data_IF_211725697882
#
_entry.id   IF_211725697882
#
_cell.length_a   1.000
_cell.length_b   1.000
_cell.length_c   1.000
_cell.angle_alpha   90.00
_cell.angle_beta   90.00
_cell.angle_gamma   90.00
#
_symmetry.space_group_name_H-M   'P 1'
#
loop_
_entity.id
_entity.type
_entity.pdbx_description
1 polymer ?
#
# COMPACT_ATOMS: atom_id res chain seq x y z
N UNK A 1 -13.77 -21.56 -17.37
CA UNK A 1 -13.49 -20.46 -18.01
C UNK A 1 -12.36 -20.95 -18.75
N UNK A 2 -11.95 -20.48 -20.12
CA UNK A 2 -11.12 -21.15 -20.73
C UNK A 2 -10.06 -20.51 -20.91
N UNK A 3 -8.57 -20.80 -20.33
CA UNK A 3 -7.43 -19.91 -20.34
C UNK A 3 -6.72 -19.26 -21.54
N UNK A 4 -6.80 -17.80 -21.04
CA UNK A 4 -5.98 -17.22 -22.08
C UNK A 4 -4.79 -17.33 -22.67
N UNK A 5 -4.38 -17.71 -23.93
CA UNK A 5 -3.26 -17.93 -24.68
C UNK A 5 -3.27 -16.89 -25.17
N UNK A 6 -2.14 -15.87 -24.74
CA UNK A 6 -1.20 -14.99 -25.68
C UNK A 6 -0.10 -15.45 -26.93
N UNK A 7 -1.29 -15.36 -28.24
CA UNK A 7 -0.81 -15.41 -29.13
C UNK A 7 -1.26 -14.36 -30.26
N UNK A 8 -1.01 -14.62 -31.76
CA UNK A 8 -0.59 -13.24 -32.66
C UNK A 8 -2.56 -13.40 -32.86
N UNK A 9 -3.40 -14.24 -32.36
CA UNK A 9 -4.84 -13.90 -32.64
C UNK A 9 -5.43 -13.37 -31.59
N UNK A 10 -4.50 -13.07 -30.67
CA UNK A 10 -4.90 -13.05 -29.45
C UNK A 10 -5.00 -11.23 -29.13
N UNK A 11 -4.95 -10.48 -30.55
CA UNK A 11 -4.46 -9.32 -30.57
C UNK A 11 -5.87 -8.29 -30.85
N UNK A 12 -6.44 -8.82 -31.29
CA UNK A 12 -8.07 -8.55 -31.08
C UNK A 12 -8.34 -8.48 -30.34
N UNK A 13 -8.20 -9.46 -29.34
CA UNK A 13 -9.36 -9.22 -27.95
C UNK A 13 -8.82 -8.84 -26.85
N UNK A 14 -7.30 -8.54 -27.38
CA UNK A 14 -6.21 -7.20 -26.45
C UNK A 14 -7.24 -5.58 -26.86
N UNK A 15 -6.94 -5.44 -27.99
CA UNK A 15 -7.52 -4.24 -28.46
C UNK A 15 -9.04 -4.41 -28.42
N UNK A 16 -9.88 -4.97 -28.32
CA UNK A 16 -11.30 -5.16 -27.76
C UNK A 16 -10.88 -4.91 -26.06
N UNK A 17 -10.41 -5.24 -25.58
CA UNK A 17 -10.79 -5.46 -24.05
C UNK A 17 -10.34 -4.17 -23.49
N UNK A 18 -9.21 -3.24 -24.02
CA UNK A 18 -8.56 -1.82 -24.45
C UNK A 18 -10.11 -1.02 -24.19
N UNK A 19 -10.63 -1.07 -25.43
CA UNK A 19 -11.70 -0.32 -25.79
C UNK A 19 -12.70 -0.07 -25.04
N UNK A 20 -13.30 -1.41 -24.45
CA UNK A 20 -14.51 -1.74 -23.50
C UNK A 20 -14.25 -0.47 -22.16
N UNK A 21 -12.58 -0.91 -21.57
CA UNK A 21 -12.39 -0.93 -20.01
C UNK A 21 -11.50 0.83 -19.81
N UNK A 22 -11.77 1.44 -19.16
CA UNK A 22 -11.48 2.47 -18.77
C UNK A 22 -9.99 2.34 -17.82
N UNK A 23 -8.96 1.88 -18.51
CA UNK A 23 -7.72 1.61 -18.28
C UNK A 23 -7.03 2.66 -17.53
N UNK A 24 -6.72 2.47 -16.24
CA UNK A 24 -5.58 3.29 -15.63
C UNK A 24 -3.87 3.09 -16.64
N UNK A 25 -3.62 3.81 -16.00
CA UNK A 25 -2.07 4.61 -16.49
C UNK A 25 -0.91 3.37 -16.84
N UNK A 26 -0.55 2.56 -15.15
CA UNK A 26 -0.13 1.34 -14.76
C UNK A 26 -0.84 0.29 -15.68
N UNK A 27 -2.01 0.01 -16.18
CA UNK A 27 -2.85 -0.89 -16.74
C UNK A 27 -2.18 -1.11 -18.38
N UNK A 28 -2.76 0.81 -18.82
CA UNK A 28 -2.33 0.54 -19.95
C UNK A 28 -0.42 0.18 -20.24
N UNK A 29 0.31 0.51 -19.42
CA UNK A 29 1.61 0.41 -19.62
C UNK A 29 2.04 -1.00 -20.05
N UNK A 30 1.50 -2.07 -18.80
CA UNK A 30 1.20 -3.23 -18.97
C UNK A 30 0.63 -4.13 -20.15
N UNK A 31 -0.76 -3.78 -19.83
CA UNK A 31 -1.40 -3.93 -21.76
C UNK A 31 -0.42 -3.80 -22.99
N UNK A 32 0.45 -2.53 -23.10
CA UNK A 32 1.22 -2.81 -24.25
C UNK A 32 2.36 -3.70 -24.15
N UNK A 33 2.88 -3.98 -23.28
CA UNK A 33 4.01 -4.73 -22.93
C UNK A 33 3.51 -6.24 -23.40
N UNK A 34 2.26 -6.71 -22.82
CA UNK A 34 1.24 -7.95 -23.22
C UNK A 34 1.06 -8.11 -24.66
N UNK A 35 0.87 -6.81 -25.67
CA UNK A 35 0.34 -6.59 -26.72
C UNK A 35 1.88 -6.71 -27.51
N UNK A 36 2.82 -6.11 -27.45
CA UNK A 36 4.03 -6.60 -28.18
C UNK A 36 4.96 -7.81 -27.56
N UNK A 37 4.43 -8.58 -26.54
CA UNK A 37 4.96 -9.73 -26.54
C UNK A 37 3.89 -10.45 -27.45
N UNK A 38 2.93 -10.77 -26.91
CA UNK A 38 1.76 -11.30 -28.38
C UNK A 38 2.43 -10.98 -30.00
N UNK A 39 2.66 -10.04 -30.58
CA UNK A 39 2.91 -9.40 -31.46
C UNK A 39 4.94 -10.31 -32.17
N UNK A 40 5.68 -10.21 -31.07
CA UNK A 40 7.03 -10.46 -31.25
C UNK A 40 7.43 -12.01 -31.04
N UNK A 41 6.76 -12.90 -31.38
CA UNK A 41 7.13 -14.06 -31.78
C UNK A 41 7.65 -15.11 -29.85
N UNK A 42 8.03 -14.15 -28.85
CA UNK A 42 8.53 -14.13 -27.59
C UNK A 42 7.74 -15.17 -26.68
N UNK A 43 8.07 -16.41 -26.69
CA UNK A 43 7.74 -17.25 -26.17
C UNK A 43 8.00 -17.30 -24.59
N UNK A 44 8.85 -16.59 -24.23
CA UNK A 44 9.28 -16.46 -22.85
C UNK A 44 8.34 -15.49 -22.30
N UNK A 45 8.18 -14.55 -22.55
CA UNK A 45 7.79 -13.34 -22.53
C UNK A 45 6.12 -12.86 -22.18
N UNK A 46 5.29 -14.00 -23.03
CA UNK A 46 4.25 -14.55 -23.39
C UNK A 46 4.48 -15.87 -21.97
N UNK A 47 4.90 -16.86 -21.90
CA UNK A 47 4.92 -17.65 -21.33
C UNK A 47 4.79 -16.83 -19.56
N UNK A 48 6.00 -15.79 -19.27
CA UNK A 48 6.21 -14.94 -18.01
C UNK A 48 4.78 -14.55 -17.93
N UNK A 49 3.90 -13.90 -18.91
CA UNK A 49 2.61 -13.05 -18.54
C UNK A 49 1.60 -14.09 -17.92
N UNK A 50 1.46 -15.22 -18.94
CA UNK A 50 0.54 -16.53 -19.04
C UNK A 50 0.39 -16.84 -17.83
N UNK A 51 1.67 -17.17 -16.94
CA UNK A 51 1.67 -17.67 -15.22
C UNK A 51 0.93 -16.46 -14.42
N UNK A 52 0.67 -15.20 -14.79
CA UNK A 52 0.09 -14.84 -13.54
C UNK A 52 -1.48 -14.51 -13.62
N UNK A 53 -1.79 -15.15 -15.01
CA UNK A 53 -3.82 -15.26 -14.63
C UNK A 53 -4.01 -16.06 -16.13
N UNK A 54 -5.19 -15.94 -15.90
CA UNK A 54 -6.17 -16.81 -17.31
C UNK A 54 -6.93 -15.57 -17.92
N UNK A 55 -6.72 -14.52 -17.84
CA UNK A 55 -7.41 -13.53 -18.27
C UNK A 55 -7.09 -11.81 -18.27
N UNK A 56 -6.82 -11.07 -18.81
CA UNK A 56 -5.83 -9.62 -19.27
C UNK A 56 -6.35 -9.16 -17.84
N UNK A 57 -7.72 -8.93 -17.74
CA UNK A 57 -7.61 -8.31 -15.64
C UNK A 57 -6.39 -9.31 -14.69
N UNK A 58 -6.53 -10.25 -14.87
CA UNK A 58 -5.85 -11.02 -13.89
C UNK A 58 -4.28 -11.13 -14.02
N UNK A 59 -4.10 -11.45 -15.24
CA UNK A 59 -2.65 -11.20 -15.31
C UNK A 59 -2.18 -9.26 -14.98
N UNK A 60 -2.75 -8.15 -15.62
CA UNK A 60 -2.32 -6.93 -15.12
C UNK A 60 -2.71 -7.01 -13.96
N UNK A 61 -3.47 -7.03 -12.79
CA UNK A 61 -3.45 -6.95 -11.55
C UNK A 61 -2.67 -7.29 -10.77
N UNK A 62 -2.61 -8.60 -11.31
CA UNK A 62 -1.12 -9.62 -10.76
C UNK A 62 0.26 -9.13 -10.99
N UNK A 63 0.28 -8.81 -12.50
CA UNK A 63 1.59 -8.23 -12.43
C UNK A 63 2.20 -6.80 -12.11
N UNK A 64 1.01 -6.02 -11.45
CA UNK A 64 1.14 -5.11 -11.26
C UNK A 64 1.73 -5.31 -9.45
N UNK A 65 0.87 -6.03 -8.85
CA UNK A 65 1.24 -6.38 -7.47
C UNK A 65 2.44 -6.94 -7.21
N UNK A 66 3.30 -7.98 -7.82
CA UNK A 66 4.46 -7.96 -8.63
C UNK A 66 5.20 -7.68 -8.44
N UNK A 67 5.17 -6.12 -9.35
CA UNK A 67 6.14 -5.09 -9.56
C UNK A 67 6.08 -3.96 -8.25
N UNK A 68 4.80 -4.24 -7.38
CA UNK A 68 5.24 -3.13 -6.64
C UNK A 68 5.66 -3.83 -5.70
N UNK A 69 5.65 -4.91 -5.55
CA UNK A 69 6.41 -6.24 -4.50
C UNK A 69 7.60 -5.78 -4.82
N UNK A 70 8.42 -5.95 -6.05
CA UNK A 70 9.86 -6.15 -6.28
C UNK A 70 10.09 -4.66 -6.45
N UNK A 71 9.73 -3.48 -5.88
CA UNK A 71 10.14 -2.08 -5.39
C UNK A 71 10.49 -2.12 -3.69
N UNK A 72 9.85 -3.39 -3.08
CA UNK A 72 10.35 -3.56 -1.91
C UNK A 72 11.11 -4.48 -1.54
N UNK A 73 11.91 -5.48 -2.37
CA UNK A 73 12.96 -6.35 -2.80
C UNK A 73 11.76 -7.63 -2.47
N UNK A 74 11.08 -7.78 -2.59
CA UNK A 74 10.22 -9.00 -2.63
C UNK A 74 9.99 -9.48 -4.06
N UNK A 75 10.55 -10.68 -3.97
CA UNK A 75 11.14 -11.61 -5.58
C UNK A 75 10.02 -12.92 -5.65
N UNK A 76 9.35 -12.90 -4.80
CA UNK A 76 8.78 -14.03 -4.65
C UNK A 76 7.55 -14.37 -5.49
N UNK A 77 6.92 -14.99 -6.90
CA UNK A 77 5.83 -15.34 -7.11
C UNK A 77 5.04 -16.21 -6.19
N UNK A 78 4.11 -15.96 -6.25
CA UNK A 78 2.67 -16.67 -5.54
C UNK A 78 1.31 -16.31 -5.32
N UNK A 79 -0.03 -17.50 -5.67
CA UNK A 79 -1.12 -17.04 -5.55
C UNK A 79 -1.96 -17.38 -4.47
N UNK A 80 -2.63 -17.01 -4.31
CA UNK A 80 -3.97 -17.64 -3.49
C UNK A 80 -4.38 -18.86 -4.21
N UNK A 81 -5.82 -19.34 -3.43
CA UNK A 81 -6.84 -20.46 -3.92
C UNK A 81 -7.34 -19.50 -4.96
N UNK A 82 -7.79 -18.27 -5.46
CA UNK A 82 -8.66 -17.61 -6.32
C UNK A 82 -7.65 -17.35 -7.52
N UNK A 83 -6.13 -17.49 -7.49
CA UNK A 83 -5.28 -17.15 -8.31
C UNK A 83 -4.74 -15.41 -8.54
N UNK A 84 -5.28 -14.56 -7.17
CA UNK A 84 -4.81 -13.75 -6.74
C UNK A 84 -3.11 -13.51 -6.47
N UNK A 85 -2.56 -12.86 -6.75
CA UNK A 85 -1.13 -12.20 -6.18
C UNK A 85 -0.92 -12.55 -4.80
N UNK A 86 -0.65 -13.42 -4.26
CA UNK A 86 -0.18 -13.13 -2.93
C UNK A 86 0.36 -12.13 -2.19
N UNK A 87 -0.40 -11.49 -1.25
CA UNK A 87 0.48 -10.20 -0.43
C UNK A 87 1.79 -10.45 0.13
N UNK A 88 2.87 -9.77 -0.24
CA UNK A 88 4.13 -10.29 0.28
C UNK A 88 3.97 -9.59 2.13
N UNK A 89 4.70 -10.28 2.60
CA UNK A 89 4.42 -10.16 4.49
C UNK A 89 6.23 -9.04 4.34
N UNK A 90 5.90 -8.40 5.18
CA UNK A 90 7.06 -6.86 5.71
C UNK A 90 8.14 -8.17 6.69
N UNK A 91 8.97 -7.75 6.75
CA UNK A 91 10.30 -8.44 7.12
C UNK A 91 9.96 -8.50 8.84
N UNK A 92 9.90 -6.57 8.94
CA UNK A 92 9.72 -6.28 10.12
C UNK A 92 8.25 -5.72 10.41
N UNK A 93 7.47 -5.49 11.45
CA UNK A 93 6.22 -4.77 11.84
C UNK A 93 6.69 -3.92 13.27
N UNK A 94 6.55 -2.83 12.96
CA UNK A 94 6.44 -1.89 13.85
C UNK A 94 4.96 -1.29 14.12
N UNK A 95 4.57 -1.34 15.17
CA UNK A 95 3.66 -0.35 16.19
C UNK A 95 3.57 0.87 16.67
N UNK A 96 3.21 1.97 16.53
CA UNK A 96 3.44 3.19 17.21
C UNK A 96 1.92 3.56 18.01
N UNK A 97 1.93 3.76 19.18
CA UNK A 97 0.55 4.16 19.26
C UNK A 97 0.60 5.30 19.70
N UNK A 98 -0.82 6.15 19.83
CA UNK A 98 -1.08 7.74 20.39
C UNK A 98 -2.67 7.74 20.95
N UNK A 99 -2.40 8.07 22.05
CA UNK A 99 -3.75 8.38 22.51
C UNK A 99 -3.71 7.23 23.37
N UNK A 100 -5.43 6.76 23.79
CA UNK A 100 -5.74 5.94 24.66
C UNK A 100 -6.12 4.21 24.34
N UNK A 101 -4.81 3.22 24.13
CA UNK A 101 -5.18 2.29 24.00
C UNK A 101 -6.40 1.36 24.51
N UNK A 102 -6.31 1.57 25.73
CA UNK A 102 -7.54 0.98 26.36
C UNK A 102 -9.10 0.97 26.14
N UNK A 103 -8.99 1.94 25.24
CA UNK A 103 -10.33 2.43 24.80
C UNK A 103 -10.39 1.95 23.29
N UNK A 104 -11.61 1.57 23.05
CA UNK A 104 -11.46 1.54 21.04
C UNK A 104 -11.92 3.22 20.73
N UNK A 105 -11.79 3.70 19.13
CA UNK A 105 -11.65 4.99 18.91
C UNK A 105 -11.13 6.00 19.71
N UNK A 106 -10.10 5.77 20.89
CA UNK A 106 -9.42 6.76 21.86
C UNK A 106 -7.73 6.75 20.95
N UNK A 107 -7.57 6.08 20.39
CA UNK A 107 -5.99 6.17 20.09
C UNK A 107 -5.85 5.90 18.23
N UNK A 108 -4.74 6.38 17.69
CA UNK A 108 -4.63 6.50 16.67
C UNK A 108 -2.88 5.11 16.46
N UNK A 109 -3.23 4.56 15.44
CA UNK A 109 -1.74 4.01 15.67
C UNK A 109 -0.79 4.28 13.72
N UNK A 110 0.34 4.34 14.25
CA UNK A 110 0.81 4.06 12.86
C UNK A 110 1.92 2.91 12.62
N UNK A 111 1.78 2.34 11.82
CA UNK A 111 2.97 0.85 11.31
C UNK A 111 3.67 1.34 10.69
N UNK A 112 4.75 0.89 10.96
CA UNK A 112 6.14 0.85 10.01
C UNK A 112 6.36 -0.71 9.71
N UNK A 113 6.53 -0.54 8.27
CA UNK A 113 7.03 -2.20 7.94
C UNK A 113 8.30 -1.63 6.98
N UNK A 114 9.10 -3.11 7.31
CA UNK A 114 10.84 -3.13 6.74
C UNK A 114 10.11 -4.02 5.50
N UNK A 115 10.60 -3.45 3.99
CA UNK A 115 10.93 -4.51 2.93
C UNK A 115 12.07 -5.26 3.21
N UNK A 116 12.40 -6.06 2.21
CA UNK A 116 14.18 -6.31 1.63
C UNK A 116 14.62 -5.76 1.08
N UNK A 117 15.96 -5.18 1.51
CA UNK A 117 16.76 -4.22 1.21
C UNK A 117 16.99 -3.14 2.02
N UNK A 118 16.45 -2.67 3.07
CA UNK A 118 16.10 -1.35 3.83
C UNK A 118 15.25 -0.44 3.20
N UNK A 119 14.17 -1.00 2.04
CA UNK A 119 13.28 -0.45 2.09
C UNK A 119 11.88 -0.32 3.23
N UNK A 120 11.64 1.20 3.70
CA UNK A 120 10.77 1.03 4.35
C UNK A 120 9.39 2.01 4.04
N UNK A 121 8.22 1.66 5.12
CA UNK A 121 6.85 2.05 4.12
C UNK A 121 6.08 2.38 5.71
N UNK A 122 5.10 3.17 5.37
CA UNK A 122 4.16 3.30 7.06
C UNK A 122 2.64 3.19 6.69
N UNK A 123 1.94 2.85 7.55
CA UNK A 123 0.38 2.90 7.46
C UNK A 123 -0.03 3.37 8.72
N UNK A 124 -1.05 4.55 8.57
CA UNK A 124 -1.73 5.13 9.47
C UNK A 124 -2.90 4.88 9.60
N UNK A 125 -3.60 4.93 11.10
CA UNK A 125 -4.85 4.99 11.31
C UNK A 125 -5.18 5.82 12.87
N UNK A 126 -5.92 6.17 12.04
CA UNK A 126 -6.09 7.41 13.03
C UNK A 126 -7.82 7.57 13.58
N UNK A 127 -7.93 7.93 14.58
CA UNK A 127 -9.06 8.33 15.54
C UNK A 127 -9.49 9.62 15.88
N UNK A 128 -10.59 10.15 15.61
CA UNK A 128 -11.27 11.64 16.56
C UNK A 128 -12.07 11.11 17.26
N UNK A 129 -12.13 10.12 18.02
CA UNK A 129 -13.46 9.43 18.40
C UNK A 129 -14.35 8.55 18.07
N UNK A 130 -15.22 9.49 17.41
CA UNK A 130 -16.17 8.66 16.41
C UNK A 130 -15.78 8.51 14.88
N UNK A 131 -15.01 9.78 14.06
CA UNK A 131 -14.32 9.50 13.02
C UNK A 131 -13.24 9.48 13.10
N UNK A 132 -12.94 8.68 11.63
CA UNK A 132 -11.57 8.23 11.72
C UNK A 132 -11.34 7.06 10.38
N UNK A 133 -10.14 6.68 10.21
CA UNK A 133 -9.32 6.08 9.11
C UNK A 133 -8.70 5.50 8.99
N UNK A 134 -8.29 4.47 7.94
CA UNK A 134 -6.75 4.58 8.32
C UNK A 134 -6.58 2.98 6.83
N UNK A 135 -4.73 2.98 6.91
CA UNK A 135 -4.92 1.81 5.94
C UNK A 135 -3.74 0.72 6.97
N UNK A 136 -4.02 -0.64 5.92
CA UNK A 136 -3.15 -1.41 6.19
C UNK A 136 -1.49 -0.93 5.62
N UNK A 137 -0.21 -1.78 6.23
CA UNK A 137 0.44 -1.73 5.20
C UNK A 137 0.46 -2.34 4.19
N UNK A 138 1.27 -1.89 3.12
CA UNK A 138 1.19 -2.19 1.44
C UNK A 138 2.29 -1.69 0.62
N UNK A 139 2.37 -2.35 -0.19
CA UNK A 139 3.35 -2.26 -1.15
C UNK A 139 3.26 -1.40 -2.61
N UNK A 140 1.87 -0.40 -1.94
CA UNK A 140 1.14 0.30 -2.78
C UNK A 140 1.85 1.63 -2.28
N UNK A 141 1.98 1.43 -0.97
CA UNK A 141 2.43 2.75 0.47
C UNK A 141 3.60 3.31 -0.10
N UNK A 142 4.06 4.58 0.48
CA UNK A 142 5.24 5.70 -0.15
C UNK A 142 6.46 4.76 1.00
N UNK A 143 7.25 4.96 0.22
CA UNK A 143 8.87 4.56 0.20
C UNK A 143 9.62 5.55 0.90
N UNK A 144 10.29 5.13 1.74
CA UNK A 144 11.37 5.90 3.02
C UNK A 144 12.57 4.89 2.80
N UNK A 145 13.81 5.99 2.63
CA UNK A 145 15.12 5.22 2.48
C UNK A 145 14.99 4.69 4.08
N UNK A 146 14.79 5.15 5.25
CA UNK A 146 15.60 4.55 6.52
C UNK A 146 13.86 4.46 7.61
N UNK A 147 14.10 3.64 8.70
CA UNK A 147 12.74 3.57 9.54
C UNK A 147 12.36 5.01 10.03
N UNK A 148 13.67 5.87 10.73
CA UNK A 148 13.04 7.29 10.75
C UNK A 148 12.37 8.17 9.87
N UNK A 149 12.60 7.90 8.74
CA UNK A 149 12.10 9.01 7.76
C UNK A 149 10.17 8.47 7.72
N UNK A 150 10.40 7.23 7.53
CA UNK A 150 9.10 6.57 7.73
C UNK A 150 8.19 6.80 9.06
N UNK A 151 8.44 6.81 10.18
CA UNK A 151 8.06 7.51 11.43
C UNK A 151 7.83 8.67 11.05
N UNK A 152 8.88 9.75 10.98
CA UNK A 152 8.32 11.43 10.85
C UNK A 152 7.91 11.59 10.10
N UNK A 153 7.73 11.08 8.72
CA UNK A 153 6.31 11.44 7.74
C UNK A 153 4.91 10.74 8.30
N UNK A 154 5.03 9.55 9.15
CA UNK A 154 3.38 9.24 9.31
C UNK A 154 3.41 9.94 10.82
N UNK A 155 4.03 10.44 11.65
CA UNK A 155 4.05 11.35 12.97
C UNK A 155 3.35 12.85 12.10
N UNK A 156 4.25 12.75 11.36
CA UNK A 156 3.25 14.53 10.62
C UNK A 156 2.21 14.37 10.16
N UNK A 157 2.03 13.24 9.80
CA UNK A 157 0.56 13.29 8.62
C UNK A 157 -0.67 12.93 9.96
N UNK A 158 -0.18 12.24 11.24
CA UNK A 158 -0.88 12.33 11.90
C UNK A 158 -1.17 13.59 12.75
N UNK A 159 -0.26 14.34 13.70
CA UNK A 159 -0.02 15.95 13.58
C UNK A 159 -0.89 16.62 12.77
N UNK A 160 -0.38 16.54 11.20
CA UNK A 160 -1.12 17.53 10.72
C UNK A 160 -2.86 17.19 10.94
N UNK A 161 -3.25 15.99 10.28
CA UNK A 161 -4.90 15.75 10.66
C UNK A 161 -5.27 16.25 11.93
N UNK A 162 -4.79 15.40 13.01
CA UNK A 162 -5.58 15.85 14.12
C UNK A 162 -5.49 17.70 14.50
N UNK A 163 -4.12 18.14 14.33
CA UNK A 163 -4.41 19.87 14.51
C UNK A 163 -5.28 20.85 13.65
N UNK A 164 -5.94 19.93 12.19
CA UNK A 164 -6.65 20.93 11.74
C UNK A 164 -8.05 20.32 12.02
N UNK A 165 -8.35 19.42 13.35
CA UNK A 165 -9.63 19.48 14.03
C UNK A 165 -9.78 19.54 15.07
N UNK A 166 -8.49 20.68 15.36
CA UNK A 166 -8.90 21.31 16.84
C UNK A 166 -9.88 22.43 16.96
N UNK A 167 -10.61 22.44 18.03
CA UNK A 167 -11.72 23.56 18.02
C UNK A 167 -12.92 23.11 16.91
N UNK A 168 -13.20 21.96 16.61
CA UNK A 168 -13.86 21.66 15.19
C UNK A 168 -15.54 21.66 16.27
N UNK A 169 -16.44 22.54 15.55
CA UNK A 169 -17.70 22.87 15.92
C UNK A 169 -19.03 21.11 16.03
N UNK A 170 -18.24 20.21 15.60
CA UNK A 170 -18.75 18.86 15.20
C UNK A 170 -18.26 17.96 16.40
N UNK A 171 -18.22 17.72 17.80
CA UNK A 171 -17.71 17.88 18.85
C UNK A 171 -18.33 15.91 18.43
N UNK A 172 -18.98 15.66 18.57
CA UNK A 172 -19.80 14.33 17.86
C UNK A 172 -18.59 13.45 17.41
N UNK A 173 -18.72 13.79 16.40
CA UNK A 173 -17.30 13.24 15.21
C UNK A 173 -15.96 13.35 15.98
N UNK A 174 -15.67 14.60 16.12
CA UNK A 174 -14.16 15.15 16.30
C UNK A 174 -14.03 15.14 17.98
N UNK A 175 -14.17 14.45 18.57
CA UNK A 175 -14.37 14.34 20.18
C UNK A 175 -12.77 15.39 20.46
N UNK A 176 -12.77 16.55 21.27
CA UNK A 176 -11.59 17.28 21.17
C UNK A 176 -10.60 16.22 22.74
N UNK A 177 -11.37 15.77 23.33
CA UNK A 177 -10.44 14.69 24.44
C UNK A 177 -9.71 13.60 23.78
N UNK A 178 -10.00 13.42 22.34
CA UNK A 178 -9.10 12.34 21.74
C UNK A 178 -7.98 12.92 21.30
N UNK A 179 -8.31 14.09 20.52
CA UNK A 179 -7.57 15.31 19.52
C UNK A 179 -6.14 15.33 20.09
N UNK A 180 -6.38 16.06 21.67
CA UNK A 180 -5.76 16.05 22.79
C UNK A 180 -4.62 15.33 23.12
N UNK A 181 -5.24 14.21 23.64
CA UNK A 181 -4.83 13.44 23.62
C UNK A 181 -3.56 12.35 23.01
N UNK A 182 -4.12 12.77 21.62
CA UNK A 182 -3.00 11.90 20.11
C UNK A 182 -1.96 12.84 19.99
N UNK A 183 -2.12 14.64 20.40
CA UNK A 183 -1.31 15.65 20.02
C UNK A 183 -0.48 15.48 21.33
N UNK A 184 -0.72 15.35 22.29
CA UNK A 184 0.27 15.31 23.66
C UNK A 184 1.10 13.85 23.82
N UNK A 185 0.29 12.74 23.02
CA UNK A 185 1.45 11.65 22.92
C UNK A 185 1.97 11.43 22.06
N UNK A 186 2.02 12.22 20.71
CA UNK A 186 3.10 12.83 19.92
C UNK A 186 4.54 13.69 20.08
N UNK A 187 3.78 14.58 21.16
CA UNK A 187 5.03 15.66 21.66
C UNK A 187 5.93 15.12 22.91
N UNK A 188 5.01 13.66 23.68
CA UNK A 188 5.97 12.96 24.34
C UNK A 188 6.56 12.27 23.87
N UNK A 189 6.40 11.67 22.20
CA UNK A 189 7.14 11.02 21.71
C UNK A 189 8.13 11.51 20.88
N UNK A 190 8.22 12.68 20.09
CA UNK A 190 9.36 13.60 19.79
C UNK A 190 10.24 13.81 20.70
N UNK A 191 9.84 13.91 22.11
CA UNK A 191 10.61 14.51 23.34
C UNK A 191 11.82 13.42 23.41
N UNK A 192 11.19 12.45 23.34
CA UNK A 192 11.67 10.76 24.46
C UNK A 192 12.67 10.67 23.20
N UNK A 193 12.42 10.65 21.64
CA UNK A 193 13.25 9.98 20.79
C UNK A 193 14.52 11.15 20.88
N UNK A 194 14.57 12.45 20.80
CA UNK A 194 15.36 13.12 20.80
C UNK A 194 16.39 12.77 21.85
N UNK A 195 16.15 12.26 22.96
CA UNK A 195 16.88 12.12 24.44
C UNK A 195 17.41 10.50 23.77
N UNK A 196 17.35 9.66 23.30
CA UNK A 196 17.63 8.47 23.12
C UNK A 196 18.95 8.94 21.85
N UNK A 197 18.87 9.44 21.28
CA UNK A 197 19.96 9.77 19.82
C UNK A 197 20.95 11.05 21.36
N UNK A 198 21.36 11.40 21.97
CA UNK A 198 22.21 11.96 22.95
C UNK A 198 22.74 11.27 23.67
N UNK A 199 22.55 10.06 23.71
CA UNK A 199 23.77 9.20 23.89
C UNK A 199 24.29 7.95 23.35
#
# INVERSE_FOLDING_TARGET
MEKLILNVESKDQIIAYRDEIRLSHYELAIFAEILAAAESGDAETKKWFGNFGDSFRSIIMNVHAYRKGLEFGFTEIAFDQYGWFSRPQFLAVEKLIFGNEKRYGEHSTLKIGKGIGNVWTNALSYSFGTAGGGCGLSVYGKQFKSRGAAVDAGILELKTMMTAKVGDSDQSNYNPQVIRGTLSAIAKYEVESVQLTLF
#
